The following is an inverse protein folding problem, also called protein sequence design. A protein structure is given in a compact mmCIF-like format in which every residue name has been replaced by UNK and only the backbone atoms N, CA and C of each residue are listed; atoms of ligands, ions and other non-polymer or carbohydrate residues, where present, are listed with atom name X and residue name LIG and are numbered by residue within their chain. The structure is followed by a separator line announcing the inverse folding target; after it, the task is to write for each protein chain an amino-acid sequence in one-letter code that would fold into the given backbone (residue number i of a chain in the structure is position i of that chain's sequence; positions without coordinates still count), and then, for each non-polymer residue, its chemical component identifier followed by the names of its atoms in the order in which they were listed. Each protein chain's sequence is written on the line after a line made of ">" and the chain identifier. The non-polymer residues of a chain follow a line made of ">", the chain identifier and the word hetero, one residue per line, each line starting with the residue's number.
data_IF_087346853609
#
_entry.id   IF_087346853609
#
_cell.length_a   1.000
_cell.length_b   1.000
_cell.length_c   1.000
_cell.angle_alpha   90.00
_cell.angle_beta   90.00
_cell.angle_gamma   90.00
#
_symmetry.space_group_name_H-M   'P 1'
#
loop_
_entity.id
_entity.type
_entity.pdbx_description
1 polymer ?
#
# COMPACT_ATOMS: atom_id res chain seq x y z
N UNK A 1 -4.21 -16.59 -11.13
CA UNK A 1 -4.26 -16.92 -9.57
C UNK A 1 -5.60 -16.71 -9.16
N UNK A 2 -5.64 -17.34 -8.59
CA UNK A 2 -6.93 -16.99 -7.21
C UNK A 2 -6.75 -16.17 -6.38
N UNK A 3 -7.84 -15.68 -6.26
CA UNK A 3 -7.50 -14.59 -5.08
C UNK A 3 -8.98 -14.68 -4.07
N UNK A 4 -8.55 -13.74 -2.57
CA UNK A 4 -9.64 -14.12 -1.91
C UNK A 4 -10.63 -13.82 -2.45
N UNK A 5 -11.86 -14.45 -2.21
CA UNK A 5 -13.45 -14.27 -2.26
C UNK A 5 -14.05 -12.42 -2.22
N UNK A 6 -13.62 -12.07 -1.00
CA UNK A 6 -13.77 -10.62 0.03
C UNK A 6 -13.11 -9.93 -1.18
N UNK A 7 -12.12 -9.86 -2.43
CA UNK A 7 -11.73 -9.21 -3.48
C UNK A 7 -12.64 -8.74 -4.17
N UNK A 8 -13.11 -9.84 -4.94
CA UNK A 8 -14.57 -10.16 -6.15
C UNK A 8 -15.48 -9.79 -5.55
N UNK A 9 -15.81 -9.44 -3.85
CA UNK A 9 -17.04 -8.70 -3.57
C UNK A 9 -16.87 -7.59 -3.48
N UNK A 10 -16.08 -6.87 -3.20
CA UNK A 10 -15.68 -5.42 -3.17
C UNK A 10 -15.34 -5.28 -4.68
N UNK A 11 -15.04 -5.81 -5.54
CA UNK A 11 -14.97 -5.52 -6.96
C UNK A 11 -16.24 -5.23 -7.41
N UNK A 12 -17.55 -5.93 -7.26
CA UNK A 12 -18.62 -5.97 -7.36
C UNK A 12 -19.09 -4.64 -6.79
N UNK A 13 -18.81 -4.35 -5.15
CA UNK A 13 -19.61 -3.25 -4.34
C UNK A 13 -18.62 -2.07 -5.20
N UNK A 14 -17.62 -1.51 -6.05
CA UNK A 14 -17.03 -0.84 -6.59
C UNK A 14 -16.34 -0.34 -5.60
N UNK A 15 -15.86 -0.71 -4.62
CA UNK A 15 -14.68 -0.68 -3.79
C UNK A 15 -13.12 -0.98 -4.47
N UNK A 16 -13.12 -1.74 -5.56
CA UNK A 16 -11.93 -2.32 -5.96
C UNK A 16 -12.33 -2.17 -7.53
N UNK A 17 -11.46 -2.04 -7.62
CA UNK A 17 -11.45 -2.15 -9.55
C UNK A 17 -10.25 -3.37 -10.00
N UNK A 18 -10.65 -4.05 -10.89
CA UNK A 18 -9.78 -5.15 -11.75
C UNK A 18 -8.61 -4.32 -12.83
N UNK A 19 -7.48 -4.88 -12.38
CA UNK A 19 -6.59 -4.37 -13.73
C UNK A 19 -5.62 -5.29 -13.49
N UNK A 20 -4.34 -5.61 -14.46
CA UNK A 20 -3.90 -6.70 -14.99
C UNK A 20 -2.53 -6.66 -14.15
N UNK A 21 -2.25 -8.08 -13.76
CA UNK A 21 -1.34 -7.69 -12.61
C UNK A 21 0.40 -7.30 -13.06
N UNK A 22 1.13 -6.66 -13.14
CA UNK A 22 2.44 -6.13 -13.23
C UNK A 22 3.42 -6.86 -12.38
N UNK A 23 4.55 -7.73 -12.75
CA UNK A 23 5.62 -7.99 -11.94
C UNK A 23 6.63 -6.51 -11.30
N UNK A 24 6.73 -6.12 -12.48
CA UNK A 24 7.71 -5.04 -12.28
C UNK A 24 7.15 -3.76 -11.30
N UNK A 25 5.72 -3.56 -11.48
CA UNK A 25 5.12 -2.52 -10.72
C UNK A 25 5.00 -3.07 -9.38
N UNK A 26 4.69 -4.48 -8.74
CA UNK A 26 4.64 -4.73 -7.70
C UNK A 26 5.61 -4.56 -7.27
N UNK A 27 7.18 -5.04 -7.57
CA UNK A 27 8.38 -4.73 -7.37
C UNK A 27 8.64 -3.64 -7.02
N UNK A 28 8.51 -2.50 -7.52
CA UNK A 28 8.74 -1.24 -7.54
C UNK A 28 7.90 -1.15 -5.97
N UNK A 29 6.94 -1.46 -5.81
CA UNK A 29 6.24 -0.72 -4.90
C UNK A 29 6.59 -1.37 -3.37
N UNK A 30 7.12 -2.91 -3.69
CA UNK A 30 8.12 -3.35 -2.62
C UNK A 30 9.45 -2.70 -1.92
N UNK A 31 9.79 -2.32 -2.96
CA UNK A 31 11.71 -2.03 -2.73
C UNK A 31 10.77 -0.12 -2.47
N UNK A 32 10.08 0.48 -2.91
CA UNK A 32 9.37 2.06 -2.25
C UNK A 32 9.32 1.10 -0.57
N UNK A 33 8.42 0.76 -0.51
CA UNK A 33 7.74 0.26 0.86
C UNK A 33 8.97 -0.28 1.89
N UNK A 34 10.23 -0.79 1.16
CA UNK A 34 11.54 -0.98 2.02
C UNK A 34 12.24 0.22 2.22
N UNK A 35 12.23 1.25 1.29
CA UNK A 35 13.05 2.92 2.00
C UNK A 35 12.35 3.09 3.03
N UNK A 36 11.00 2.94 2.99
CA UNK A 36 9.93 4.08 4.11
C UNK A 36 10.53 3.26 5.19
N UNK A 37 10.28 1.53 5.56
CA UNK A 37 10.54 0.96 6.11
C UNK A 37 12.27 1.28 7.14
N UNK A 38 12.87 1.59 6.35
CA UNK A 38 14.57 1.56 6.57
C UNK A 38 14.19 2.75 7.26
N UNK A 39 13.75 4.37 6.56
CA UNK A 39 13.91 5.63 7.00
C UNK A 39 12.82 5.11 8.37
N UNK A 40 12.29 4.82 8.82
CA UNK A 40 11.39 4.40 9.51
C UNK A 40 12.33 3.90 11.01
N UNK A 41 13.29 2.86 11.14
CA UNK A 41 13.98 2.06 11.70
C UNK A 41 15.18 3.00 11.90
N UNK A 42 15.68 4.34 11.09
CA UNK A 42 16.93 5.07 11.09
C UNK A 42 15.94 6.47 12.59
N UNK A 43 14.60 6.44 12.22
CA UNK A 43 14.22 7.42 12.93
C UNK A 43 13.78 6.99 14.20
N UNK A 44 13.79 5.50 15.04
CA UNK A 44 13.50 4.94 15.61
C UNK A 44 14.67 5.13 17.12
N UNK A 45 15.74 5.80 16.97
CA UNK A 45 16.67 6.21 17.57
C UNK A 45 16.82 7.32 17.97
N UNK A 46 16.13 8.57 17.46
CA UNK A 46 16.21 9.94 17.31
C UNK A 46 14.40 9.64 17.64
N UNK A 47 14.27 10.30 19.36
CA UNK A 47 13.40 10.62 19.61
C UNK A 47 12.28 11.90 19.14
N UNK A 48 13.00 12.88 18.57
CA UNK A 48 12.68 14.38 17.67
C UNK A 48 11.86 13.96 16.69
N UNK A 49 12.40 12.65 15.88
CA UNK A 49 11.96 12.12 14.78
C UNK A 49 10.98 11.34 14.83
N UNK A 50 9.94 11.52 15.93
CA UNK A 50 8.91 10.03 16.26
C UNK A 50 7.65 10.59 14.98
N UNK A 51 7.21 11.55 15.02
CA UNK A 51 6.46 11.86 13.78
C UNK A 51 6.50 11.59 12.45
N UNK A 52 8.03 11.65 11.88
CA UNK A 52 8.71 11.16 10.60
C UNK A 52 8.73 9.52 10.42
N UNK A 53 9.19 9.13 11.53
CA UNK A 53 8.44 7.77 11.88
C UNK A 53 7.37 7.10 11.71
N UNK A 54 6.78 7.75 12.14
CA UNK A 54 4.87 7.16 12.15
C UNK A 54 4.62 7.62 10.81
N UNK A 55 4.82 8.50 10.15
CA UNK A 55 4.77 9.10 8.43
C UNK A 55 5.55 7.68 7.56
N UNK A 56 6.51 7.42 7.78
CA UNK A 56 7.25 6.77 7.43
C UNK A 56 6.52 4.95 7.63
N UNK A 57 6.20 4.77 8.46
CA UNK A 57 5.56 3.47 8.63
C UNK A 57 4.16 3.18 8.05
N UNK A 58 3.34 4.24 7.95
CA UNK A 58 2.07 4.34 7.15
C UNK A 58 2.27 4.26 6.11
N UNK A 59 3.58 5.07 5.05
CA UNK A 59 3.46 5.12 3.71
C UNK A 59 4.33 3.42 3.36
N UNK A 60 4.84 2.64 4.08
CA UNK A 60 5.68 1.57 4.04
C UNK A 60 4.49 0.75 4.01
N UNK A 61 3.79 1.00 4.95
CA UNK A 61 2.64 -0.12 4.99
C UNK A 61 1.59 -0.18 3.69
N UNK A 62 1.19 1.15 3.48
CA UNK A 62 0.45 1.49 2.52
C UNK A 62 0.60 0.98 1.07
N UNK A 63 2.46 0.66 0.99
CA UNK A 63 3.17 0.32 -0.55
C UNK A 63 3.01 -1.00 -0.34
N UNK A 64 3.07 -1.41 0.93
CA UNK A 64 2.81 -3.46 0.84
C UNK A 64 1.23 -3.61 0.77
N UNK A 65 0.48 -2.90 0.99
CA UNK A 65 -0.62 -3.25 1.06
C UNK A 65 -1.08 -2.84 -0.26
N UNK A 66 -1.00 -2.39 -1.30
CA UNK A 66 -0.90 -1.67 -2.32
C UNK A 66 -0.20 -2.63 -3.58
N UNK A 67 0.81 -3.39 -2.97
CA UNK A 67 1.48 -4.38 -3.99
C UNK A 67 1.17 -5.90 -3.87
N UNK A 68 0.27 -6.16 -2.75
CA UNK A 68 -0.76 -7.56 -2.67
C UNK A 68 -1.71 -7.18 -2.92
N UNK A 69 -2.48 -6.30 -3.40
CA UNK A 69 -3.23 -5.98 -3.98
C UNK A 69 -3.20 -5.87 -5.74
N UNK A 70 -2.21 -4.85 -6.02
CA UNK A 70 -1.47 -5.32 -7.18
C UNK A 70 -1.29 -7.15 -7.84
N UNK A 71 -0.54 -7.45 -6.81
CA UNK A 71 -0.13 -9.01 -7.20
C UNK A 71 -1.72 -9.79 -7.57
N UNK A 72 -3.08 -9.19 -6.97
CA UNK A 72 -3.81 -10.22 -7.50
C UNK A 72 -4.82 -9.60 -8.24
N UNK A 73 -4.32 -8.79 -9.41
CA UNK A 73 -4.99 -7.96 -10.08
C UNK A 73 -6.23 -6.97 -9.78
N UNK A 74 -6.04 -6.40 -8.59
CA UNK A 74 -7.12 -5.51 -8.07
C UNK A 74 -6.25 -3.90 -7.36
N UNK A 75 -7.09 -3.09 -7.67
CA UNK A 75 -6.44 -1.76 -7.19
C UNK A 75 -7.63 -0.93 -6.09
N UNK A 76 -7.60 -0.04 -5.26
CA UNK A 76 -8.40 0.51 -4.48
C UNK A 76 -8.88 1.67 -5.57
N UNK A 77 -10.19 1.76 -5.40
CA UNK A 77 -10.54 3.25 -6.20
C UNK A 77 -10.22 4.73 -5.32
N UNK A 78 -9.73 5.44 -5.95
CA UNK A 78 -9.36 6.67 -5.63
C UNK A 78 -10.28 7.29 -4.13
N UNK A 79 -11.10 7.03 -4.27
CA UNK A 79 -12.22 7.78 -2.92
C UNK A 79 -11.94 7.37 -1.57
N UNK A 80 -11.01 5.94 -1.22
CA UNK A 80 -10.58 6.30 -0.04
C UNK A 80 -9.66 6.88 0.45
N UNK A 81 -8.53 7.44 -0.15
CA UNK A 81 -7.47 7.82 0.25
C UNK A 81 -7.56 9.44 0.38
N UNK A 82 -8.13 9.69 -0.85
CA UNK A 82 -8.83 10.97 -1.38
C UNK A 82 -9.42 11.90 0.09
N UNK A 83 -10.56 10.88 0.50
CA UNK A 83 -11.05 11.50 1.61
C UNK A 83 -10.50 11.69 2.86
N UNK A 84 -9.71 10.67 3.23
CA UNK A 84 -8.14 10.87 4.08
C UNK A 84 -7.29 11.60 4.11
N UNK A 85 -7.50 12.38 3.14
CA UNK A 85 -6.57 13.86 3.11
C UNK A 85 -7.04 15.13 3.34
N UNK A 86 -8.69 15.20 3.20
CA UNK A 86 -9.03 16.20 2.95
C UNK A 86 -9.80 16.12 4.50
#
# INVERSE_FOLDING_TARGET
>A
MDRPKEYDNLIKAGAFAEITPEQAAVQARIVRAQGYLDYAQYCADNPQFNLQRYMSLYDGFFELVQAVLEHYGVRQKDSGRKLAIQ
#
